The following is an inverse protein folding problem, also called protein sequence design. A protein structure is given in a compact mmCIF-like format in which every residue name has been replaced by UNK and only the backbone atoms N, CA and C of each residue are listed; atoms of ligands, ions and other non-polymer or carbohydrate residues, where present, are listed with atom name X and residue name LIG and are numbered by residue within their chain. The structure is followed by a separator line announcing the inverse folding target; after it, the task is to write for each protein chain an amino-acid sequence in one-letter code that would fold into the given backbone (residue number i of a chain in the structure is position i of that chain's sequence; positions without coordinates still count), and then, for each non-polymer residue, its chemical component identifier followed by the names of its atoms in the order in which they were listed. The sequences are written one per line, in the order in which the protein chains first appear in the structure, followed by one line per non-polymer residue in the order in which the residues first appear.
data_IF_157315118402
#
_entry.id   IF_157315118402
#
_cell.length_a   1.000
_cell.length_b   1.000
_cell.length_c   1.000
_cell.angle_alpha   90.00
_cell.angle_beta   90.00
_cell.angle_gamma   90.00
#
_symmetry.space_group_name_H-M   'P 1'
#
loop_
_entity.id
_entity.type
_entity.pdbx_description
1 polymer ?
#
# COMPACT_ATOMS: atom_id res chain seq x y z
N UNK A 1 8.93 -25.24 7.55
CA UNK A 1 9.14 -25.46 8.71
C UNK A 1 10.83 -26.36 8.91
N UNK A 2 10.97 -27.13 9.04
CA UNK A 2 11.92 -27.95 9.92
C UNK A 2 12.87 -27.62 8.76
N UNK A 3 12.48 -28.16 7.59
CA UNK A 3 13.59 -28.61 6.38
C UNK A 3 14.16 -27.05 6.15
N UNK A 4 13.94 -26.27 6.40
CA UNK A 4 13.89 -24.69 5.63
C UNK A 4 15.17 -24.21 6.91
N UNK A 5 14.88 -24.68 8.50
CA UNK A 5 15.37 -24.15 9.19
C UNK A 5 16.64 -25.09 9.45
N UNK A 6 16.92 -26.15 8.77
CA UNK A 6 17.99 -27.16 8.56
C UNK A 6 19.03 -26.50 7.30
N UNK A 7 18.83 -25.69 6.52
CA UNK A 7 19.33 -25.37 5.49
C UNK A 7 20.14 -23.59 4.94
N UNK A 8 18.98 -23.01 6.01
CA UNK A 8 19.03 -21.38 6.16
C UNK A 8 18.25 -20.76 5.56
N UNK A 9 17.02 -21.32 4.42
CA UNK A 9 16.53 -20.92 3.05
C UNK A 9 15.82 -19.82 4.12
N UNK A 10 15.45 -18.57 3.11
CA UNK A 10 14.66 -17.48 3.95
C UNK A 10 13.37 -18.09 3.52
N UNK A 11 12.63 -17.58 4.62
CA UNK A 11 11.15 -17.51 4.83
C UNK A 11 10.49 -16.90 3.89
N UNK A 12 10.85 -15.56 3.42
CA UNK A 12 9.89 -15.20 1.98
C UNK A 12 10.97 -15.25 0.93
N UNK A 13 9.94 -16.17 -0.28
CA UNK A 13 10.42 -16.39 -1.55
C UNK A 13 9.46 -15.59 -2.62
N UNK A 14 9.33 -14.27 -3.02
CA UNK A 14 8.32 -13.78 -3.64
C UNK A 14 8.44 -14.35 -5.31
N UNK A 15 9.46 -14.91 -5.50
CA UNK A 15 9.22 -15.60 -6.92
C UNK A 15 8.39 -17.17 -7.00
N UNK A 16 8.90 -18.03 -6.21
CA UNK A 16 8.41 -19.60 -5.52
C UNK A 16 6.54 -19.13 -5.19
N UNK A 17 6.45 -17.61 -4.42
CA UNK A 17 4.83 -17.33 -4.30
C UNK A 17 3.83 -17.23 -5.47
N UNK A 18 4.68 -16.53 -5.99
CA UNK A 18 4.08 -15.94 -7.51
C UNK A 18 3.80 -17.47 -8.34
N UNK A 19 5.26 -18.06 -8.32
CA UNK A 19 4.88 -19.48 -9.19
C UNK A 19 3.41 -20.18 -8.74
N UNK A 20 3.98 -20.34 -7.63
CA UNK A 20 2.59 -21.18 -6.97
C UNK A 20 0.58 -20.37 -7.45
N UNK A 21 0.94 -19.20 -7.33
CA UNK A 21 -0.30 -18.61 -7.42
C UNK A 21 -0.36 -18.52 -8.93
N UNK A 22 0.27 -18.43 -9.90
CA UNK A 22 -0.28 -18.66 -11.47
C UNK A 22 -0.40 -19.94 -11.63
N UNK A 23 0.58 -20.81 -10.87
CA UNK A 23 -0.10 -22.40 -11.16
C UNK A 23 -1.69 -22.68 -10.77
N UNK A 24 -2.09 -22.03 -9.42
CA UNK A 24 -3.72 -22.30 -9.07
C UNK A 24 -4.40 -21.75 -9.91
N UNK A 25 -4.02 -20.39 -10.20
CA UNK A 25 -5.24 -19.81 -11.05
C UNK A 25 -5.00 -20.75 -12.40
N UNK A 26 -4.14 -21.06 -13.13
CA UNK A 26 -3.98 -21.66 -14.56
C UNK A 26 -4.76 -23.17 -14.11
N UNK A 27 -4.67 -23.59 -12.96
CA UNK A 27 -5.52 -24.88 -12.84
C UNK A 27 -6.62 -24.65 -12.28
N UNK A 28 -7.41 -23.57 -12.20
CA UNK A 28 -8.40 -23.16 -11.85
C UNK A 28 -9.96 -23.34 -12.39
N UNK A 29 -10.95 -24.87 -13.01
CA UNK A 29 -11.56 -25.02 -13.03
C UNK A 29 -12.70 -24.17 -12.24
N UNK A 30 -13.03 -24.10 -11.37
CA UNK A 30 -14.04 -23.52 -10.43
C UNK A 30 -14.52 -22.34 -10.86
N UNK A 31 -15.88 -21.52 -9.60
CA UNK A 31 -16.07 -20.57 -10.05
C UNK A 31 -15.58 -19.28 -9.64
N UNK A 32 -14.31 -19.57 -8.64
CA UNK A 32 -14.03 -18.27 -8.02
C UNK A 32 -13.08 -17.69 -9.25
N UNK A 33 -13.16 -16.10 -9.55
CA UNK A 33 -12.27 -15.44 -10.40
C UNK A 33 -10.75 -15.85 -10.13
N UNK A 34 -10.25 -15.75 -10.54
CA UNK A 34 -8.39 -15.98 -10.40
C UNK A 34 -7.52 -14.72 -9.23
N UNK A 35 -7.76 -13.56 -9.67
CA UNK A 35 -8.16 -12.79 -8.41
C UNK A 35 -8.19 -12.92 -7.12
N UNK A 36 -9.39 -13.47 -7.09
CA UNK A 36 -9.72 -13.62 -5.77
C UNK A 36 -8.84 -14.94 -5.12
N UNK A 37 -8.88 -16.17 -6.15
CA UNK A 37 -8.03 -17.32 -5.81
C UNK A 37 -6.51 -16.86 -5.08
N UNK A 38 -5.92 -15.45 -6.21
CA UNK A 38 -4.96 -15.54 -5.50
C UNK A 38 -4.50 -14.34 -4.18
N UNK A 39 -5.76 -13.92 -3.82
CA UNK A 39 -5.93 -12.88 -2.75
C UNK A 39 -5.69 -13.98 -1.55
N UNK A 40 -7.11 -15.03 -1.55
CA UNK A 40 -6.73 -16.18 -0.71
C UNK A 40 -5.28 -16.99 -0.39
N UNK A 41 -4.86 -17.39 -1.56
CA UNK A 41 -3.58 -18.03 -1.18
C UNK A 41 -2.07 -17.39 -0.80
N UNK A 42 -2.58 -15.83 -1.11
CA UNK A 42 -1.29 -14.86 -0.60
C UNK A 42 -1.66 -14.71 1.22
N UNK A 43 -2.62 -14.77 1.50
CA UNK A 43 -2.99 -14.71 3.05
C UNK A 43 -2.31 -16.39 3.82
N UNK A 44 -2.94 -17.07 3.00
CA UNK A 44 -2.82 -18.39 3.80
C UNK A 44 -1.13 -18.82 3.42
N UNK A 45 -0.45 -17.78 2.44
CA UNK A 45 1.36 -18.27 2.56
C UNK A 45 1.52 -17.00 3.52
N UNK A 46 1.25 -15.99 3.65
CA UNK A 46 1.60 -14.56 5.14
C UNK A 46 1.32 -15.86 6.37
N UNK A 47 0.12 -16.28 6.40
CA UNK A 47 -0.08 -16.78 7.61
C UNK A 47 0.71 -18.30 7.95
N UNK A 48 0.91 -18.79 6.91
CA UNK A 48 1.96 -19.74 7.08
C UNK A 48 3.36 -19.66 7.31
N UNK A 49 3.65 -18.18 6.57
CA UNK A 49 5.43 -17.90 6.99
C UNK A 49 5.33 -17.26 8.45
N UNK A 50 4.20 -17.15 8.98
CA UNK A 50 4.13 -15.98 10.08
C UNK A 50 4.53 -17.07 10.99
N UNK A 51 4.12 -18.32 10.87
CA UNK A 51 4.35 -19.50 12.02
C UNK A 51 5.47 -19.69 12.16
N UNK A 52 6.83 -19.27 10.95
CA UNK A 52 8.23 -19.24 11.10
C UNK A 52 8.97 -18.25 11.92
N UNK A 53 8.47 -17.35 11.24
CA UNK A 53 9.39 -16.31 11.20
C UNK A 53 7.96 -14.90 11.14
N UNK A 54 7.28 -13.92 12.03
CA UNK A 54 6.44 -12.80 11.79
C UNK A 54 7.68 -11.59 11.26
N UNK A 55 7.26 -11.62 9.62
CA UNK A 55 8.49 -10.19 9.68
C UNK A 55 7.99 -9.10 9.86
N UNK A 56 8.83 -8.33 9.47
CA UNK A 56 8.62 -6.52 9.98
C UNK A 56 8.68 -5.80 8.61
N UNK A 57 7.55 -4.79 8.10
CA UNK A 57 8.08 -4.17 6.83
C UNK A 57 8.38 -2.82 7.17
N UNK A 58 8.84 -2.26 6.91
CA UNK A 58 8.91 -1.00 7.23
C UNK A 58 8.24 0.18 5.95
N UNK A 59 7.52 0.80 6.28
CA UNK A 59 7.04 1.70 4.76
C UNK A 59 6.53 3.44 5.33
N UNK A 60 7.05 4.17 4.45
CA UNK A 60 6.60 5.94 4.99
C UNK A 60 4.89 5.91 5.03
N UNK A 61 5.10 6.24 6.59
CA UNK A 61 4.15 6.83 7.63
C UNK A 61 3.31 7.78 6.84
N UNK A 62 2.56 7.79 8.01
CA UNK A 62 1.65 6.87 9.43
C UNK A 62 1.10 5.58 8.38
N UNK A 63 0.64 5.50 9.61
CA UNK A 63 -0.64 4.19 9.54
C UNK A 63 -1.99 4.74 8.80
N UNK A 64 -2.31 3.73 7.78
CA UNK A 64 -3.02 3.63 6.88
C UNK A 64 -3.02 5.02 5.40
N UNK A 65 -1.87 4.76 5.39
CA UNK A 65 -1.23 5.26 4.12
C UNK A 65 -1.51 4.22 2.84
N UNK A 66 -1.48 4.80 1.50
CA UNK A 66 -0.90 3.91 0.56
C UNK A 66 0.28 2.99 0.33
N UNK A 67 1.55 3.27 1.46
CA UNK A 67 2.50 2.82 1.86
C UNK A 67 1.96 1.46 2.35
N UNK A 68 1.05 1.62 3.45
CA UNK A 68 0.93 0.44 3.85
C UNK A 68 0.15 -0.65 3.35
N UNK A 69 -0.79 0.08 2.58
CA UNK A 69 -1.30 -0.66 1.76
C UNK A 69 -0.80 -1.58 0.90
N UNK A 70 0.25 -0.80 0.40
CA UNK A 70 1.36 -1.39 -0.85
C UNK A 70 2.29 -2.74 -0.17
N UNK A 71 2.29 -2.34 0.87
CA UNK A 71 3.11 -3.47 2.38
C UNK A 71 1.96 -4.61 2.31
N UNK A 72 0.87 -4.57 3.18
CA UNK A 72 0.38 -5.92 2.77
C UNK A 72 -0.56 -6.01 1.69
N UNK A 73 -0.22 -5.58 0.79
CA UNK A 73 -0.61 -6.33 -0.10
C UNK A 73 -0.12 -6.95 -0.98
N UNK A 74 1.76 -7.02 -0.90
CA UNK A 74 2.14 -7.64 -1.12
C UNK A 74 2.88 -8.53 -0.55
N UNK A 75 3.13 -8.28 1.03
CA UNK A 75 3.33 -9.23 1.53
C UNK A 75 2.42 -10.31 2.92
N UNK A 76 0.87 -9.69 2.35
CA UNK A 76 -0.02 -10.55 3.26
C UNK A 76 -0.24 -9.55 4.69
N UNK A 77 -1.32 -10.36 5.32
CA UNK A 77 -1.78 -9.57 6.72
C UNK A 77 -0.97 -10.04 7.59
N UNK A 78 -0.52 -10.97 7.92
CA UNK A 78 0.15 -11.56 8.69
C UNK A 78 1.51 -10.98 9.57
N UNK A 79 1.84 -9.70 8.61
CA UNK A 79 3.54 -9.54 8.96
C UNK A 79 3.24 -8.02 9.59
N UNK A 80 4.65 -7.61 10.80
CA UNK A 80 4.26 -6.45 11.46
C UNK A 80 4.55 -5.42 10.59
N UNK A 81 3.95 -4.53 10.70
CA UNK A 81 4.05 -3.08 10.16
C UNK A 81 4.74 -1.96 10.42
N UNK A 82 5.56 -1.16 9.90
CA UNK A 82 6.50 -0.23 10.62
C UNK A 82 6.49 1.15 10.01
N UNK A 83 5.75 1.94 10.65
CA UNK A 83 5.42 3.20 10.01
C UNK A 83 6.33 4.16 10.30
N UNK A 84 6.88 4.77 8.97
CA UNK A 84 8.68 5.00 9.40
C UNK A 84 8.14 6.96 9.03
N UNK A 85 8.74 7.87 9.44
CA UNK A 85 8.22 9.44 9.53
C UNK A 85 8.99 9.64 8.10
N UNK A 86 10.09 9.10 7.61
CA UNK A 86 10.61 9.47 6.10
C UNK A 86 11.04 8.62 5.71
N UNK A 87 11.21 8.42 4.32
CA UNK A 87 11.52 7.29 3.42
C UNK A 87 13.14 7.04 3.87
N UNK A 88 14.11 8.06 4.27
CA UNK A 88 15.27 7.92 4.82
C UNK A 88 15.09 6.60 6.44
N UNK A 89 14.36 6.65 7.13
CA UNK A 89 14.42 5.71 8.33
C UNK A 89 13.65 4.53 7.36
N UNK A 90 12.76 4.51 6.58
CA UNK A 90 12.73 3.48 5.85
C UNK A 90 13.66 2.48 6.06
N UNK A 91 15.01 3.16 5.04
CA UNK A 91 15.75 2.55 4.30
C UNK A 91 16.60 2.19 5.83
N UNK A 92 17.12 3.13 6.65
CA UNK A 92 17.57 3.01 7.74
C UNK A 92 17.29 1.72 8.78
N UNK A 93 15.98 1.72 9.09
CA UNK A 93 15.26 0.80 9.27
C UNK A 93 15.78 -0.78 9.03
N UNK A 94 15.52 -0.90 7.40
CA UNK A 94 16.15 -2.33 7.11
C UNK A 94 17.68 -2.21 6.82
N UNK A 95 18.34 -1.26 6.80
CA UNK A 95 20.22 -1.79 6.36
C UNK A 95 20.13 -1.81 8.21
N UNK A 96 19.29 -1.68 9.64
CA UNK A 96 19.89 -1.78 10.51
C UNK A 96 19.83 -2.82 11.08
N UNK A 97 18.58 -3.56 10.45
CA UNK A 97 17.89 -5.07 10.28
C UNK A 97 16.76 -5.21 11.70
N UNK A 98 16.04 -3.68 11.72
CA UNK A 98 14.83 -3.51 12.55
C UNK A 98 13.95 -3.63 11.63
N UNK A 99 14.09 -3.83 10.71
CA UNK A 99 13.18 -4.44 9.83
C UNK A 99 13.98 -5.32 8.52
N UNK A 100 12.63 -6.54 8.27
CA UNK A 100 13.11 -7.23 7.13
C UNK A 100 13.01 -6.68 5.72
N UNK A 101 12.13 -5.86 5.72
CA UNK A 101 11.80 -4.95 4.40
C UNK A 101 11.21 -3.92 4.03
N UNK A 102 11.36 -3.06 3.12
CA UNK A 102 10.94 -1.67 2.87
C UNK A 102 10.28 -1.29 1.88
N UNK A 103 8.90 -0.67 2.32
CA UNK A 103 8.17 -0.23 1.06
C UNK A 103 8.21 1.07 0.92
N UNK A 104 8.63 1.34 -0.30
CA UNK A 104 8.60 2.86 -0.54
C UNK A 104 8.22 3.02 -1.76
N UNK A 105 7.53 4.53 -1.80
CA UNK A 105 6.91 4.69 -3.39
C UNK A 105 7.82 5.62 -4.02
N UNK A 106 7.92 4.74 -5.57
CA UNK A 106 9.04 4.88 -6.65
C UNK A 106 8.22 5.92 -7.31
N UNK A 107 6.64 6.24 -7.79
CA UNK A 107 6.07 6.82 -8.71
C UNK A 107 4.68 7.49 -8.40
N UNK A 108 3.99 8.05 -8.62
CA UNK A 108 2.50 8.56 -8.47
C UNK A 108 2.29 8.63 -9.95
N UNK A 109 1.15 8.65 -10.64
CA UNK A 109 0.87 8.81 -11.85
C UNK A 109 0.02 10.14 -12.30
N UNK A 110 0.20 10.90 -10.84
CA UNK A 110 -0.18 12.39 -11.11
C UNK A 110 1.23 13.51 -10.81
N UNK A 111 2.09 13.03 -9.40
CA UNK A 111 3.27 13.97 -8.92
C UNK A 111 4.22 13.39 -10.20
N UNK A 112 4.33 12.13 -11.00
CA UNK A 112 5.82 11.66 -11.31
C UNK A 112 6.11 10.77 -10.61
N UNK A 113 7.81 10.51 -10.60
CA UNK A 113 8.95 9.93 -10.08
C UNK A 113 8.81 11.01 -8.43
N UNK A 114 8.98 9.70 -7.53
CA UNK A 114 9.86 10.18 -5.80
C UNK A 114 11.21 10.18 -6.05
N UNK A 115 11.64 11.20 -6.22
CA UNK A 115 13.01 11.45 -6.90
C UNK A 115 14.04 10.90 -5.44
N UNK A 116 13.36 11.40 -3.96
CA UNK A 116 14.15 10.92 -3.16
C UNK A 116 14.08 9.32 -3.04
N UNK A 117 13.18 8.57 -3.31
CA UNK A 117 13.17 6.98 -3.21
C UNK A 117 14.66 6.70 -4.36
N UNK A 118 14.53 7.25 -5.54
CA UNK A 118 16.22 6.87 -6.62
C UNK A 118 17.56 7.48 -5.68
N UNK A 119 17.50 8.20 -5.30
CA UNK A 119 18.61 8.79 -4.30
C UNK A 119 19.13 8.05 -3.33
N UNK A 120 17.70 7.51 -2.78
CA UNK A 120 18.32 6.51 -1.93
C UNK A 120 19.03 5.23 -1.94
N UNK A 121 18.31 4.96 -3.50
CA UNK A 121 18.18 3.53 -3.82
C UNK A 121 19.79 3.20 -4.13
N UNK A 122 20.51 4.52 -5.08
CA UNK A 122 21.88 4.51 -5.39
C UNK A 122 22.50 4.84 -4.38
N UNK A 123 22.11 5.08 -3.18
CA UNK A 123 23.37 5.22 -2.02
C UNK A 123 23.31 4.13 -1.09
N UNK A 124 22.27 3.12 -0.89
CA UNK A 124 22.23 2.11 0.02
C UNK A 124 22.10 0.89 -0.81
N UNK A 125 22.83 -0.24 0.47
CA UNK A 125 23.18 -1.30 0.10
C UNK A 125 22.45 -2.49 -0.32
N UNK A 126 21.66 -1.89 -0.13
CA UNK A 126 20.19 -2.69 0.03
C UNK A 126 19.29 -3.24 -1.89
N UNK A 127 18.82 -4.60 -2.00
CA UNK A 127 18.38 -4.58 -2.92
C UNK A 127 16.70 -4.76 -3.22
N UNK A 128 16.56 -4.26 -4.20
CA UNK A 128 15.13 -4.57 -4.77
C UNK A 128 14.80 -5.77 -4.87
N UNK A 129 13.59 -6.24 -3.84
CA UNK A 129 13.00 -7.40 -4.14
C UNK A 129 11.88 -8.02 -4.25
N UNK A 130 11.31 -6.86 -5.11
CA UNK A 130 10.05 -6.37 -6.06
C UNK A 130 9.31 -5.15 -6.34
N UNK A 131 7.94 -5.43 -6.92
CA UNK A 131 7.31 -4.08 -6.68
C UNK A 131 5.92 -4.63 -7.07
N UNK A 132 5.31 -3.16 -6.02
CA UNK A 132 3.54 -3.81 -6.49
C UNK A 132 3.13 -2.34 -6.60
N UNK A 133 1.92 -2.42 -7.94
CA UNK A 133 1.19 -1.30 -8.20
C UNK A 133 -0.09 -1.14 -7.14
N UNK A 134 -0.56 0.13 -7.03
CA UNK A 134 -1.78 0.04 -6.14
C UNK A 134 -2.72 0.87 -6.85
N UNK A 135 -3.56 0.63 -8.09
CA UNK A 135 -4.82 1.16 -8.08
C UNK A 135 -5.46 2.78 -7.65
N UNK A 136 -5.67 3.49 -7.44
CA UNK A 136 -5.79 3.91 -6.62
C UNK A 136 -7.38 5.20 -7.10
N UNK A 137 -8.49 4.59 -6.12
CA UNK A 137 -9.14 5.01 -6.64
C UNK A 137 -10.46 6.10 -5.98
N UNK A 138 -10.41 7.51 -6.11
CA UNK A 138 -11.25 8.18 -5.46
C UNK A 138 -12.41 8.02 -5.36
N UNK A 139 -12.95 7.93 -4.02
CA UNK A 139 -14.30 8.12 -4.01
C UNK A 139 -15.18 9.79 -3.54
N UNK A 140 -15.98 10.77 -3.81
CA UNK A 140 -16.75 11.80 -3.22
C UNK A 140 -18.06 10.70 -2.34
N UNK A 141 -17.70 11.45 -1.16
CA UNK A 141 -18.92 10.77 -0.25
C UNK A 141 -19.23 11.93 0.53
N UNK A 142 -20.47 11.77 0.54
CA UNK A 142 -21.45 12.65 1.61
C UNK A 142 -22.16 12.05 2.68
N UNK A 143 -22.61 12.38 4.01
CA UNK A 143 -23.57 11.59 5.00
C UNK A 143 -24.63 11.17 4.28
N UNK A 144 -25.25 12.57 3.67
CA UNK A 144 -26.50 12.28 3.25
C UNK A 144 -26.94 11.02 1.72
N UNK A 145 -25.07 10.87 1.15
CA UNK A 145 -25.67 9.92 0.13
C UNK A 145 -25.67 10.97 -1.60
N UNK A 146 -26.44 12.09 -1.33
CA UNK A 146 -26.60 13.30 -2.37
C UNK A 146 -25.53 14.07 -2.50
N UNK A 147 -25.67 15.06 -3.62
CA UNK A 147 -24.50 16.17 -3.30
C UNK A 147 -25.43 17.39 -3.50
N UNK A 148 -26.83 17.45 -3.12
CA UNK A 148 -27.70 18.68 -3.32
C UNK A 148 -27.29 19.91 -2.49
N UNK A 149 -27.16 19.12 -1.32
CA UNK A 149 -26.65 20.08 0.02
C UNK A 149 -25.22 20.29 0.12
N UNK A 150 -24.24 19.83 -0.86
CA UNK A 150 -23.09 20.01 -0.65
C UNK A 150 -22.25 21.05 -0.93
N UNK A 151 -21.96 22.21 -0.18
CA UNK A 151 -21.63 23.42 -0.21
C UNK A 151 -19.67 23.34 -0.63
N UNK A 152 -19.28 22.56 0.07
CA UNK A 152 -17.71 22.27 0.00
C UNK A 152 -17.13 20.74 0.06
N UNK A 153 -16.09 20.94 -0.39
CA UNK A 153 -15.41 19.34 -0.55
C UNK A 153 -14.20 19.66 0.41
N UNK A 154 -13.98 18.66 0.96
CA UNK A 154 -12.52 18.63 2.05
C UNK A 154 -11.82 17.17 1.57
N UNK A 155 -10.63 17.50 2.09
CA UNK A 155 -9.51 16.57 1.83
C UNK A 155 -8.34 16.84 2.00
N UNK A 156 -7.08 15.67 1.54
CA UNK A 156 -5.88 16.30 1.92
C UNK A 156 -5.76 17.25 0.30
N UNK A 157 -4.40 17.97 0.53
CA UNK A 157 -4.15 19.10 -0.46
C UNK A 157 -4.05 18.32 -1.66
N UNK A 158 -3.30 16.68 -1.61
CA UNK A 158 -2.67 15.87 -2.45
C UNK A 158 -4.12 15.24 -3.59
N UNK A 159 -4.43 14.93 -2.63
CA UNK A 159 -5.67 14.19 -3.06
C UNK A 159 -7.06 15.36 -3.95
N UNK A 160 -7.11 16.10 -3.33
CA UNK A 160 -7.84 17.62 -3.77
C UNK A 160 -7.12 17.66 -5.58
N UNK A 161 -5.89 17.53 -5.30
CA UNK A 161 -4.65 17.84 -6.79
C UNK A 161 -5.01 16.54 -7.48
N UNK A 162 -5.08 15.74 -7.64
CA UNK A 162 -5.25 14.34 -8.28
C UNK A 162 -6.52 14.50 -9.07
N UNK A 163 -7.97 15.16 -7.89
CA UNK A 163 -9.10 15.25 -8.27
C UNK A 163 -9.37 16.57 -8.94
N UNK A 164 -8.09 17.81 -9.37
CA UNK A 164 -8.62 18.89 -9.82
C UNK A 164 -9.22 19.00 -10.87
N UNK A 165 -8.86 18.36 -11.82
CA UNK A 165 -9.66 18.46 -13.57
C UNK A 165 -10.86 18.08 -13.09
N UNK A 166 -11.22 16.70 -12.35
CA UNK A 166 -12.56 16.07 -12.55
C UNK A 166 -13.55 16.91 -12.03
N UNK A 167 -13.10 17.50 -11.01
CA UNK A 167 -13.69 18.45 -9.82
C UNK A 167 -13.91 19.96 -10.64
N UNK A 168 -13.43 20.18 -11.10
CA UNK A 168 -13.50 21.44 -12.10
C UNK A 168 -14.35 21.66 -13.01
N UNK A 169 -14.25 20.26 -13.76
CA UNK A 169 -15.13 20.32 -14.77
C UNK A 169 -16.86 19.64 -14.02
N UNK A 170 -16.76 19.16 -13.45
CA UNK A 170 -18.37 18.49 -12.45
C UNK A 170 -18.80 19.61 -11.43
N UNK A 171 -17.76 20.22 -10.67
CA UNK A 171 -18.65 20.77 -9.52
C UNK A 171 -17.55 22.30 -9.14
N UNK A 172 -17.63 23.25 -10.18
CA UNK A 172 -16.72 24.44 -10.18
C UNK A 172 -17.27 25.20 -9.12
N UNK A 173 -18.29 25.16 -9.08
CA UNK A 173 -18.79 26.18 -7.82
C UNK A 173 -18.69 25.45 -6.30
N UNK A 174 -18.62 24.18 -6.05
CA UNK A 174 -17.92 24.00 -4.76
C UNK A 174 -16.72 24.29 -4.29
N UNK A 175 -16.52 24.65 -3.47
CA UNK A 175 -15.07 25.19 -2.00
C UNK A 175 -14.56 23.82 -1.95
N UNK A 176 -13.05 24.15 -2.24
CA UNK A 176 -12.47 23.28 -1.94
C UNK A 176 -11.73 23.52 -0.63
N UNK A 177 -11.67 22.33 -0.15
CA UNK A 177 -10.91 22.82 1.85
C UNK A 177 -9.53 22.27 1.77
N UNK A 178 -8.49 21.80 1.69
CA UNK A 178 -7.32 21.19 2.01
C UNK A 178 -7.82 21.05 3.84
N UNK A 179 -7.23 20.40 4.41
CA UNK A 179 -7.23 19.34 5.45
C UNK A 179 -6.05 18.74 5.66
N UNK A 180 -5.38 18.14 7.33
CA UNK A 180 -4.57 17.32 7.26
C UNK A 180 -4.71 16.16 6.94
N UNK A 181 -5.70 15.37 6.89
CA UNK A 181 -5.56 13.86 6.25
C UNK A 181 -6.96 14.04 5.05
N UNK A 182 -7.32 12.69 4.84
CA UNK A 182 -8.32 12.30 4.25
C UNK A 182 -9.35 11.56 5.28
N UNK A 183 -8.51 11.29 6.20
CA UNK A 183 -9.46 10.93 7.66
C UNK A 183 -10.04 11.73 8.63
N UNK A 184 -9.16 13.03 7.99
CA UNK A 184 -10.01 14.05 8.87
C UNK A 184 -10.86 15.17 8.00
N UNK A 185 -11.03 14.82 6.77
CA UNK A 185 -12.09 15.21 5.91
C UNK A 185 -12.91 14.58 6.65
N UNK A 186 -13.28 13.30 6.14
CA UNK A 186 -14.05 12.07 6.37
C UNK A 186 -15.11 12.28 8.09
N UNK A 187 -14.35 12.71 8.58
CA UNK A 187 -14.35 13.08 10.43
C UNK A 187 -15.50 14.44 10.17
N UNK A 188 -15.23 15.41 9.57
CA UNK A 188 -14.89 17.25 9.23
C UNK A 188 -16.81 16.95 8.75
N UNK A 189 -17.04 15.68 7.52
CA UNK A 189 -18.37 15.60 7.25
C UNK A 189 -18.92 14.63 7.65
N UNK A 190 -18.79 14.28 8.75
CA UNK A 190 -19.29 13.36 9.57
C UNK A 190 -19.92 14.26 10.68
N UNK A 191 -19.71 15.33 11.19
CA UNK A 191 -19.76 16.35 11.87
C UNK A 191 -21.01 17.65 11.22
N UNK A 192 -21.35 18.12 10.24
CA UNK A 192 -21.77 19.17 9.58
C UNK A 192 -23.23 18.51 9.13
#
# INVERSE_FOLDING_TARGET
GEVKKRFGAPVFRPERELQVISRLQQANDGPLYGDNLAAIWREIMSASRALEKVMTVAYLGPAGTYSEQAAFAYFGQSVKGLPCPSLDEVFRAVEAGSADFGVVPVENSTEGVVSRTLDLLLQSPLTIGGEVALPIHHNLMSQSGTLDDVTRICSHAQSLAQCQHWLTAHFPQLKRQAVSSNAEAARLASAD
#
